data_IF_983731826104
#
_entry.id   IF_983731826104
#
_cell.length_a   1.000
_cell.length_b   1.000
_cell.length_c   1.000
_cell.angle_alpha   90.00
_cell.angle_beta   90.00
_cell.angle_gamma   90.00
#
_symmetry.space_group_name_H-M   'P 1'
#
loop_
_entity.id
_entity.type
_entity.pdbx_description
1 polymer ?
#
# COMPACT_ATOMS: atom_id res chain seq x y z
N UNK A 1 11.81 -1.26 -13.72
CA UNK A 1 11.07 -0.40 -12.07
C UNK A 1 9.96 -1.47 -11.32
N UNK A 2 9.23 -1.68 -12.10
CA UNK A 2 7.73 -2.35 -12.01
C UNK A 2 8.24 -3.91 -11.03
N UNK A 3 8.62 -4.93 -11.84
CA UNK A 3 9.79 -6.38 -11.30
C UNK A 3 10.42 -5.86 -10.35
N UNK A 4 11.17 -4.78 -10.40
CA UNK A 4 12.08 -4.66 -9.35
C UNK A 4 11.52 -4.25 -7.59
N UNK A 5 10.64 -3.40 -7.88
CA UNK A 5 9.65 -2.94 -6.82
C UNK A 5 8.55 -4.31 -6.22
N UNK A 6 8.36 -5.25 -7.79
CA UNK A 6 7.30 -6.24 -6.70
C UNK A 6 8.83 -7.08 -6.16
N UNK A 7 9.80 -7.52 -6.24
CA UNK A 7 10.96 -7.70 -5.99
C UNK A 7 11.03 -7.48 -4.46
N UNK A 8 11.73 -6.33 -4.41
CA UNK A 8 11.73 -6.07 -2.91
C UNK A 8 10.28 -5.60 -2.35
N UNK A 9 9.18 -6.09 -2.42
CA UNK A 9 8.08 -6.40 -2.03
C UNK A 9 7.67 -7.66 -1.18
N UNK A 10 8.40 -8.73 -2.31
CA UNK A 10 8.82 -9.79 -1.54
C UNK A 10 9.91 -10.31 -0.46
N UNK A 11 10.43 -9.38 -0.26
CA UNK A 11 11.91 -9.56 -0.20
C UNK A 11 11.11 -9.21 1.53
N UNK A 12 10.77 -7.79 2.07
CA UNK A 12 10.21 -7.42 2.95
C UNK A 12 11.37 -6.67 3.66
N UNK A 13 12.70 -6.60 3.60
CA UNK A 13 13.84 -6.09 4.29
C UNK A 13 14.04 -4.78 4.29
N UNK A 14 15.27 -4.42 5.59
CA UNK A 14 15.23 -2.76 5.54
C UNK A 14 16.56 -2.38 3.95
N UNK A 15 17.01 -3.73 3.58
CA UNK A 15 17.81 -3.18 2.41
C UNK A 15 17.14 -3.38 0.92
N UNK A 16 15.87 -3.87 1.18
CA UNK A 16 15.17 -3.42 -0.06
C UNK A 16 14.45 -2.37 -0.48
N UNK A 17 13.75 -1.71 1.11
CA UNK A 17 13.29 -0.44 1.10
C UNK A 17 14.31 0.37 1.22
N UNK A 18 15.39 0.39 1.23
CA UNK A 18 16.67 1.54 1.60
C UNK A 18 17.06 1.70 -0.70
N UNK A 19 17.01 0.39 -1.19
CA UNK A 19 17.02 0.17 -2.42
C UNK A 19 15.43 0.89 -3.01
N UNK A 20 14.34 0.52 -2.85
CA UNK A 20 13.01 1.38 -3.05
C UNK A 20 13.29 2.51 -2.86
N UNK A 21 13.52 3.15 -1.60
CA UNK A 21 13.96 4.65 -1.78
C UNK A 21 14.77 5.46 -2.57
N UNK A 22 16.06 4.63 -2.77
CA UNK A 22 17.13 4.91 -3.79
C UNK A 22 16.86 5.51 -5.52
N UNK A 23 15.86 3.99 -5.59
CA UNK A 23 15.46 4.02 -7.02
C UNK A 23 14.50 5.64 -6.85
N UNK A 24 13.30 5.52 -6.45
CA UNK A 24 12.39 6.64 -5.89
C UNK A 24 12.37 7.77 -6.51
N UNK A 25 14.20 8.26 -5.70
CA UNK A 25 14.49 9.52 -6.03
C UNK A 25 14.73 9.45 -7.27
N UNK A 26 14.99 8.94 -8.22
CA UNK A 26 16.04 8.93 -9.46
C UNK A 26 14.61 8.75 -10.57
N UNK A 27 13.42 8.18 -10.40
CA UNK A 27 12.41 8.22 -11.44
C UNK A 27 11.74 9.74 -11.89
N UNK A 28 11.82 9.84 -12.94
CA UNK A 28 10.70 11.24 -13.86
C UNK A 28 9.68 11.24 -12.96
N UNK A 29 9.22 13.22 -12.78
CA UNK A 29 7.81 13.07 -12.61
C UNK A 29 6.99 12.07 -13.38
N UNK A 30 7.05 12.50 -14.53
CA UNK A 30 6.23 11.47 -15.44
C UNK A 30 6.24 10.73 -15.43
N UNK A 31 6.93 9.38 -15.04
CA UNK A 31 6.19 7.94 -14.56
C UNK A 31 5.72 7.92 -13.56
N UNK A 32 5.56 8.92 -12.44
CA UNK A 32 4.80 8.75 -11.07
C UNK A 32 3.20 8.53 -11.96
N UNK A 33 2.98 9.07 -13.04
CA UNK A 33 1.27 8.69 -13.46
C UNK A 33 0.99 7.86 -14.30
N UNK A 34 2.06 6.88 -14.38
CA UNK A 34 1.62 5.24 -14.37
C UNK A 34 1.24 4.85 -13.25
N UNK A 35 -0.08 4.00 -13.08
CA UNK A 35 -1.07 3.64 -12.47
C UNK A 35 -0.38 2.72 -11.82
N UNK A 36 0.34 1.24 -12.64
CA UNK A 36 0.80 -0.09 -12.59
C UNK A 36 2.22 0.25 -11.44
N UNK A 37 2.90 1.42 -12.11
CA UNK A 37 4.42 1.57 -11.80
C UNK A 37 3.68 2.22 -9.92
N UNK A 38 2.91 3.29 -10.00
CA UNK A 38 2.61 3.62 -9.18
C UNK A 38 2.24 2.45 -7.91
N UNK A 39 1.16 2.01 -8.23
CA UNK A 39 1.07 0.59 -7.68
C UNK A 39 1.88 -0.14 -7.12
N UNK A 40 2.73 -0.62 -7.83
CA UNK A 40 4.06 -1.33 -7.41
C UNK A 40 4.80 -0.90 -6.85
N UNK A 41 4.84 0.67 -6.78
CA UNK A 41 5.68 1.17 -5.39
C UNK A 41 5.24 1.11 -4.07
N UNK A 42 4.04 1.32 -3.84
CA UNK A 42 2.64 1.54 -3.09
C UNK A 42 3.46 0.48 -2.48
N UNK A 43 2.99 -1.15 -3.44
CA UNK A 43 3.14 -2.53 -2.46
C UNK A 43 4.48 -2.65 -1.62
N UNK A 44 5.53 -2.09 -2.38
CA UNK A 44 6.75 -2.46 -1.73
C UNK A 44 7.32 -1.38 -0.76
N UNK A 45 6.75 0.16 -0.70
CA UNK A 45 6.67 0.66 0.43
C UNK A 45 5.99 -0.07 1.45
N UNK A 46 5.24 -0.07 1.54
CA UNK A 46 3.83 -0.94 2.54
C UNK A 46 4.24 -2.22 3.27
N UNK A 47 4.71 -2.95 2.48
CA UNK A 47 5.50 -4.23 2.76
C UNK A 47 7.15 -4.34 3.29
N UNK A 48 7.54 -3.34 2.91
CA UNK A 48 8.61 -2.87 3.62
C UNK A 48 8.67 -1.80 4.88
N UNK A 49 7.40 -1.74 5.45
CA UNK A 49 7.14 -0.65 6.61
C UNK A 49 7.50 0.61 6.50
N UNK A 50 7.90 1.06 5.29
CA UNK A 50 7.96 2.71 5.12
C UNK A 50 6.15 3.40 4.58
N UNK A 51 4.95 3.21 5.51
CA UNK A 51 3.43 3.08 5.59
C UNK A 51 3.62 4.99 5.58
N UNK A 52 4.16 5.61 5.95
CA UNK A 52 4.37 7.35 6.01
C UNK A 52 4.42 7.75 4.31
N UNK A 53 5.64 7.03 3.78
CA UNK A 53 5.95 7.45 2.69
C UNK A 53 5.14 6.63 1.31
N UNK A 54 4.21 5.98 1.63
CA UNK A 54 3.23 5.14 1.14
C UNK A 54 2.31 5.97 1.10
N UNK A 55 2.10 6.62 2.30
CA UNK A 55 0.52 7.50 2.17
C UNK A 55 1.14 8.50 2.09
N UNK A 56 2.11 9.58 1.51
CA UNK A 56 2.17 10.64 1.11
C UNK A 56 2.38 10.83 -0.47
N UNK A 57 2.32 9.30 -1.07
CA UNK A 57 2.79 8.94 -2.64
C UNK A 57 1.36 9.04 -3.22
N UNK A 58 0.45 8.45 -1.99
CA UNK A 58 -0.51 7.59 -2.19
C UNK A 58 -1.90 8.97 -1.96
N UNK A 59 -1.86 9.78 -1.32
CA UNK A 59 -2.75 11.02 -1.52
C UNK A 59 -2.25 12.34 -2.06
N UNK A 60 -1.16 12.36 -2.73
CA UNK A 60 -0.77 13.15 -3.62
C UNK A 60 -0.68 13.20 -5.31
N UNK A 61 -1.20 11.29 -5.22
CA UNK A 61 -1.40 10.92 -6.57
C UNK A 61 -3.31 11.48 -6.83
N UNK A 62 -3.48 11.95 -8.33
CA UNK A 62 -4.55 12.74 -8.49
C UNK A 62 -5.66 11.29 -9.21
N UNK A 63 -4.88 10.42 -9.56
CA UNK A 63 -5.95 9.51 -9.98
C UNK A 63 -5.27 7.90 -9.33
N UNK A 64 -6.34 7.76 -8.48
CA UNK A 64 -6.32 6.39 -7.31
C UNK A 64 -7.19 5.52 -7.65
N UNK A 65 -7.11 4.46 -8.42
CA UNK A 65 -7.67 3.11 -9.38
C UNK A 65 -7.25 2.34 -7.92
N UNK A 66 -8.89 1.50 -7.78
CA UNK A 66 -8.66 -0.33 -7.12
C UNK A 66 -7.73 -0.69 -6.71
N UNK A 67 -6.39 -1.11 -7.89
CA UNK A 67 -5.20 -1.52 -7.50
C UNK A 67 -4.07 -1.15 -6.29
N UNK A 68 -4.23 0.68 -6.49
CA UNK A 68 -4.07 1.24 -5.57
C UNK A 68 -4.43 0.77 -4.03
N UNK A 69 -5.91 1.29 -4.22
CA UNK A 69 -6.58 1.10 -3.06
C UNK A 69 -6.18 -0.50 -2.27
N UNK A 70 -6.60 -1.56 -2.95
CA UNK A 70 -6.28 -2.57 -2.64
C UNK A 70 -5.03 -3.13 -1.99
N UNK A 71 -4.05 -2.05 -2.67
CA UNK A 71 -2.06 -2.33 -2.21
C UNK A 71 -2.07 -1.33 -0.58
N UNK A 72 -2.93 -0.81 -0.88
CA UNK A 72 -2.98 0.37 0.56
C UNK A 72 -3.53 -0.09 1.86
N UNK A 73 -4.60 -0.65 1.37
CA UNK A 73 -5.54 -1.26 2.42
C UNK A 73 -4.96 -2.72 3.19
N UNK A 74 -4.01 -3.62 2.21
CA UNK A 74 -3.73 -4.64 2.29
C UNK A 74 -2.26 -4.63 2.97
N UNK A 75 -1.77 -3.30 2.83
CA UNK A 75 -0.45 -2.59 3.52
C UNK A 75 -0.82 -2.05 4.31
N UNK A 76 -1.69 -1.37 5.01
CA UNK A 76 -2.22 -1.21 6.57
C UNK A 76 -2.17 -2.14 7.54
N UNK A 77 -3.05 -3.56 6.89
CA UNK A 77 -3.39 -4.81 7.79
C UNK A 77 -1.84 -5.04 7.98
N UNK A 78 -1.30 -5.35 6.71
CA UNK A 78 0.17 -6.41 6.70
C UNK A 78 0.90 -5.36 8.35
N UNK A 79 0.46 -4.03 8.10
CA UNK A 79 1.44 -3.22 9.38
C UNK A 79 0.55 -2.36 10.01
N UNK A 80 -0.37 -3.15 11.02
CA UNK A 80 -1.22 -3.61 12.19
C UNK A 80 -1.52 -2.41 12.31
N UNK A 81 -1.78 -1.75 11.17
CA UNK A 81 -3.43 -0.04 10.98
C UNK A 81 -4.47 -0.81 10.93
N UNK A 82 -5.37 -1.81 11.26
CA UNK A 82 -6.59 -2.24 10.76
C UNK A 82 -7.88 -1.05 10.34
N UNK A 83 -7.25 -0.12 11.75
CA UNK A 83 -8.27 0.83 10.96
C UNK A 83 -8.29 1.77 10.01
N UNK A 84 -7.16 1.85 10.13
CA UNK A 84 -6.67 3.14 8.47
C UNK A 84 -7.09 2.26 7.16
N UNK A 85 -7.09 1.00 7.17
CA UNK A 85 -7.74 0.15 6.11
C UNK A 85 -8.48 -0.07 6.07
N UNK A 86 -9.90 0.08 6.67
CA UNK A 86 -11.29 0.14 7.12
C UNK A 86 -11.86 2.04 6.99
N UNK A 87 -11.05 2.69 6.99
CA UNK A 87 -11.40 4.03 6.51
C UNK A 87 -11.00 4.21 5.70
N UNK A 88 -9.67 3.71 4.64
CA UNK A 88 -9.56 3.78 3.43
C UNK A 88 -10.81 3.15 2.51
N UNK A 89 -11.34 2.18 2.77
CA UNK A 89 -12.51 1.25 2.20
C UNK A 89 -13.61 2.35 1.92
N UNK A 90 -13.90 2.92 2.76
CA UNK A 90 -15.09 3.95 2.70
C UNK A 90 -14.69 5.18 1.60
N UNK A 91 -13.24 5.07 0.72
CA UNK A 91 -12.81 6.05 0.08
C UNK A 91 -13.15 5.11 -1.22
N UNK A 92 -13.32 3.85 -1.33
CA UNK A 92 -13.55 3.15 -2.74
C UNK A 92 -14.66 3.58 -3.09
N UNK A 93 -14.52 3.94 -4.56
CA UNK A 93 -15.90 4.08 -5.20
C UNK A 93 -16.02 2.59 -6.13
N UNK A 94 -17.05 1.52 -6.38
CA UNK A 94 -17.48 0.35 -6.53
C UNK A 94 -16.44 -0.25 -6.22
N UNK A 95 -15.89 -0.82 -4.82
CA UNK A 95 -15.34 -1.90 -4.81
C UNK A 95 -15.49 -3.28 -5.88
N UNK A 96 -14.91 -3.95 -5.63
CA UNK A 96 -14.49 -5.40 -6.15
C UNK A 96 -14.29 -6.24 -4.86
N UNK A 97 -14.53 -7.42 -4.93
CA UNK A 97 -14.48 -8.77 -4.58
C UNK A 97 -13.04 -8.59 -3.25
N UNK A 98 -11.63 -8.56 -3.84
CA UNK A 98 -10.78 -8.27 -3.72
C UNK A 98 -11.04 -6.75 -2.27
N UNK A 99 -11.57 -6.11 -2.86
CA UNK A 99 -11.49 -4.61 -1.77
C UNK A 99 -12.27 -4.97 -0.44
N UNK A 100 -13.34 -5.84 -1.07
CA UNK A 100 -14.76 -6.50 0.37
C UNK A 100 -13.46 -7.62 1.13
N UNK A 101 -12.90 -8.24 0.02
CA UNK A 101 -12.26 -9.05 1.37
C UNK A 101 -11.36 -8.54 1.92
N UNK A 102 -10.46 -7.62 1.64
CA UNK A 102 -9.52 -7.10 2.46
C UNK A 102 -10.21 -5.92 4.00
N UNK A 103 -11.56 -5.33 3.31
CA UNK A 103 -11.98 -5.04 4.56
C UNK A 103 -12.32 -6.12 5.76
N UNK A 104 -13.06 -7.51 5.20
CA UNK A 104 -13.23 -8.02 6.73
C UNK A 104 -12.48 -8.52 6.61
N UNK A 105 -10.82 -8.93 6.36
CA UNK A 105 -9.69 -9.48 7.10
C UNK A 105 -9.80 -8.40 7.80
N UNK A 106 -9.47 -7.17 7.40
CA UNK A 106 -9.41 -5.89 8.54
C UNK A 106 -10.12 -5.61 9.87
N UNK A 107 -11.46 -5.79 9.34
CA UNK A 107 -12.50 -6.18 10.83
C UNK A 107 -12.24 -7.09 11.41
N UNK A 108 -11.61 -8.29 11.40
CA UNK A 108 -10.57 -9.35 12.01
C UNK A 108 -9.67 -8.65 12.91
N UNK A 109 -8.86 -8.39 12.06
CA UNK A 109 -8.13 -7.86 12.95
C UNK A 109 -8.05 -6.85 13.99
N UNK A 110 -9.05 -5.74 13.47
CA UNK A 110 -9.32 -5.12 14.38
C UNK A 110 -9.75 -5.65 15.80
N UNK A 111 -10.73 -6.53 15.95
CA UNK A 111 -11.46 -7.51 17.37
C UNK A 111 -10.38 -8.03 17.75
N UNK A 112 -9.63 -8.63 17.08
CA UNK A 112 -8.58 -9.55 17.58
C UNK A 112 -7.25 -8.32 18.64
N UNK A 113 -7.06 -6.99 17.61
CA UNK A 113 -6.28 -5.89 18.48
C UNK A 113 -6.71 -5.20 19.68
N UNK A 114 -8.09 -4.82 19.56
CA UNK A 114 -9.26 -5.02 20.89
C UNK A 114 -9.29 -5.48 21.88
N UNK A 115 -9.03 -7.23 21.84
CA UNK A 115 -9.12 -7.89 22.98
C UNK A 115 -7.77 -8.46 23.47
N UNK A 116 -6.86 -7.51 22.53
CA UNK A 116 -5.39 -7.72 23.44
C UNK A 116 -4.95 -6.34 24.38
N UNK A 117 -5.68 -5.23 24.09
CA UNK A 117 -5.49 -4.39 25.19
C UNK A 117 -5.96 -3.88 26.51
#
# INVERSE_FOLDING_TARGET
>A
MILFFNSCAQLKTKEALDSVKKISKQIPKSFYSNPRLLTSLLDALMKCGDVAHAEALFYSSKKRGLPMYGAMMKGYADNNLPEKAIDLFNEVENPDDVHMLLLFNSCAQLKTKEALD
#
